data_IF_991529216079
#
_entry.id   IF_991529216079
#
_cell.length_a   1.000
_cell.length_b   1.000
_cell.length_c   1.000
_cell.angle_alpha   90.00
_cell.angle_beta   90.00
_cell.angle_gamma   90.00
#
_symmetry.space_group_name_H-M   'P 1'
#
loop_
_entity.id
_entity.type
_entity.pdbx_description
1 polymer ?
#
# COMPACT_ATOMS: atom_id res chain seq x y z
N UNK A 1 5.39 -14.20 -29.13
CA UNK A 1 5.69 -12.87 -30.04
C UNK A 1 6.31 -11.88 -29.16
N UNK A 2 6.87 -10.70 -30.31
CA UNK A 2 6.82 -9.12 -28.98
C UNK A 2 5.53 -8.57 -29.38
N UNK A 3 5.43 -7.76 -28.21
CA UNK A 3 4.34 -6.83 -28.14
C UNK A 3 4.45 -5.57 -29.09
N UNK A 4 3.39 -5.77 -29.65
CA UNK A 4 3.62 -4.41 -31.18
C UNK A 4 3.67 -3.03 -29.95
N UNK A 5 4.33 -2.39 -30.18
CA UNK A 5 4.70 -1.01 -29.10
C UNK A 5 4.09 0.01 -30.23
N UNK A 6 3.84 0.15 -31.43
CA UNK A 6 2.83 0.90 -32.28
C UNK A 6 1.19 0.64 -31.57
N UNK A 7 1.07 -0.72 -32.01
CA UNK A 7 -0.34 -0.76 -31.32
C UNK A 7 -0.28 -0.21 -30.20
N UNK A 8 0.07 -0.59 -29.54
CA UNK A 8 0.30 0.11 -27.82
C UNK A 8 -0.16 1.49 -27.82
N UNK A 9 0.26 1.83 -28.86
CA UNK A 9 -0.01 3.99 -28.88
C UNK A 9 -0.63 3.91 -29.46
N UNK A 10 -1.61 3.30 -30.53
CA UNK A 10 -2.95 3.43 -30.97
C UNK A 10 -3.88 3.31 -30.15
N UNK A 11 -3.87 2.27 -29.78
CA UNK A 11 -4.77 1.95 -28.85
C UNK A 11 -5.42 2.57 -27.50
N UNK A 12 -3.74 3.25 -27.06
CA UNK A 12 -3.82 4.02 -25.77
C UNK A 12 -4.99 5.51 -26.51
N UNK A 13 -4.74 5.74 -27.45
CA UNK A 13 -5.49 6.91 -27.79
C UNK A 13 -6.78 6.76 -28.05
N UNK A 14 -6.85 5.49 -28.73
CA UNK A 14 -8.24 5.17 -28.45
C UNK A 14 -8.76 5.02 -27.35
N UNK A 15 -8.40 4.34 -26.29
CA UNK A 15 -9.09 3.92 -25.03
C UNK A 15 -9.36 5.61 -24.50
N UNK A 16 -8.39 6.34 -24.40
CA UNK A 16 -8.93 7.63 -23.61
C UNK A 16 -9.22 8.28 -24.04
N UNK A 17 -9.79 8.40 -25.54
CA UNK A 17 -11.26 9.06 -25.91
C UNK A 17 -11.92 8.76 -25.55
N UNK A 18 -12.34 7.13 -25.56
CA UNK A 18 -13.23 6.48 -24.82
C UNK A 18 -13.68 6.61 -23.68
N UNK A 19 -12.64 6.86 -22.61
CA UNK A 19 -12.94 7.29 -21.53
C UNK A 19 -13.40 8.36 -21.35
N UNK A 20 -12.81 9.17 -22.29
CA UNK A 20 -13.00 10.82 -21.55
C UNK A 20 -14.16 10.70 -22.15
N UNK A 21 -14.71 10.25 -23.08
CA UNK A 21 -16.50 10.18 -24.06
C UNK A 21 -17.42 10.11 -22.82
N UNK A 22 -17.20 9.12 -22.19
CA UNK A 22 -18.14 8.12 -20.97
C UNK A 22 -17.84 8.86 -19.38
N UNK A 23 -17.08 10.00 -19.43
CA UNK A 23 -16.80 10.28 -18.14
C UNK A 23 -16.75 12.01 -18.13
N UNK A 24 -17.54 12.41 -19.12
CA UNK A 24 -18.09 13.80 -19.23
C UNK A 24 -18.27 14.46 -17.99
N UNK A 25 -18.90 13.97 -17.22
CA UNK A 25 -19.59 14.75 -15.76
C UNK A 25 -18.56 14.63 -14.90
N UNK A 26 -17.60 13.84 -15.08
CA UNK A 26 -16.55 13.64 -13.92
C UNK A 26 -15.40 15.08 -14.44
N UNK A 27 -15.52 15.57 -15.76
CA UNK A 27 -14.64 16.19 -16.26
C UNK A 27 -15.05 17.73 -15.79
N UNK A 28 -16.77 18.42 -15.66
CA UNK A 28 -17.45 19.04 -15.60
C UNK A 28 -17.11 19.48 -14.17
N UNK A 29 -17.01 18.23 -13.25
CA UNK A 29 -16.91 18.29 -12.28
C UNK A 29 -15.66 19.21 -11.70
N UNK A 30 -14.52 18.65 -12.12
CA UNK A 30 -13.21 18.87 -12.46
C UNK A 30 -12.77 20.14 -12.28
N UNK A 31 -13.54 21.12 -13.17
CA UNK A 31 -13.31 22.12 -13.89
C UNK A 31 -14.02 23.09 -12.88
N UNK A 32 -15.45 22.77 -12.42
CA UNK A 32 -16.06 23.27 -10.76
C UNK A 32 -14.62 23.24 -10.16
N UNK A 33 -14.70 22.38 -9.36
CA UNK A 33 -13.18 21.90 -8.18
C UNK A 33 -12.15 22.72 -8.57
N UNK A 34 -11.63 23.36 -9.66
CA UNK A 34 -10.24 24.06 -9.52
C UNK A 34 -10.54 25.58 -9.53
N UNK A 35 -11.65 25.38 -9.23
CA UNK A 35 -11.62 27.36 -8.50
C UNK A 35 -11.82 27.00 -6.91
N UNK A 36 -11.32 26.14 -6.22
CA UNK A 36 -11.60 25.76 -4.42
C UNK A 36 -10.68 24.99 -4.31
N UNK A 37 -10.35 24.17 -5.24
CA UNK A 37 -9.40 22.45 -5.08
C UNK A 37 -8.35 23.39 -5.29
N UNK A 38 -7.13 23.50 -4.50
CA UNK A 38 -5.90 23.52 -5.72
C UNK A 38 -5.21 21.91 -5.98
N UNK A 39 -5.18 22.34 -7.31
CA UNK A 39 -5.08 21.10 -8.61
C UNK A 39 -6.41 20.53 -8.75
N UNK A 40 -7.78 20.84 -8.66
CA UNK A 40 -8.92 20.67 -8.74
C UNK A 40 -9.27 19.41 -7.71
N UNK A 41 -8.61 18.66 -6.45
CA UNK A 41 -8.78 17.51 -6.34
C UNK A 41 -8.24 17.52 -4.71
N UNK A 42 -8.62 17.01 -4.02
CA UNK A 42 -8.23 16.94 -2.30
C UNK A 42 -6.48 16.19 -1.91
N UNK A 43 -6.53 15.28 -3.57
CA UNK A 43 -5.02 14.58 -2.81
C UNK A 43 -4.43 14.39 -4.01
N UNK A 44 -3.13 14.77 -4.22
CA UNK A 44 -2.13 14.83 -5.57
C UNK A 44 -2.38 13.17 -6.37
N UNK A 45 -2.29 12.35 -5.33
CA UNK A 45 -2.79 11.06 -5.67
C UNK A 45 -4.03 10.39 -6.75
N UNK A 46 -4.89 12.08 -6.02
CA UNK A 46 -6.22 11.59 -7.29
C UNK A 46 -6.33 12.30 -8.53
N UNK A 47 -5.41 13.34 -8.75
CA UNK A 47 -4.89 13.86 -9.97
C UNK A 47 -4.64 13.01 -11.01
N UNK A 48 -5.49 13.13 -12.32
CA UNK A 48 -5.24 12.32 -13.79
C UNK A 48 -5.43 13.46 -14.95
N UNK A 49 -5.25 13.27 -15.76
CA UNK A 49 -5.54 14.07 -16.86
C UNK A 49 -6.16 13.75 -18.10
N UNK A 50 -7.29 14.03 -18.36
CA UNK A 50 -7.83 15.23 -18.28
C UNK A 50 -8.19 15.61 -17.63
N UNK A 51 -8.47 14.33 -16.91
CA UNK A 51 -9.53 14.62 -15.45
C UNK A 51 -9.74 13.28 -14.71
N UNK A 52 -9.78 13.72 -13.50
CA UNK A 52 -10.04 12.24 -12.09
C UNK A 52 -11.46 12.19 -13.21
N UNK A 53 -11.88 10.51 -12.29
CA UNK A 53 -12.93 10.21 -12.01
C UNK A 53 -13.64 10.54 -10.90
N UNK A 54 -14.47 11.03 -11.00
CA UNK A 54 -15.25 11.19 -9.27
C UNK A 54 -16.26 10.31 -9.35
N UNK A 55 -16.13 9.34 -8.37
CA UNK A 55 -17.11 8.64 -7.82
C UNK A 55 -18.27 9.28 -6.90
N UNK A 56 -19.83 8.51 -7.38
CA UNK A 56 -21.03 8.89 -6.30
C UNK A 56 -21.22 7.77 -5.43
N UNK A 57 -21.00 6.62 -5.69
CA UNK A 57 -21.56 5.92 -4.46
C UNK A 57 -20.66 4.53 -5.07
N UNK A 58 -20.61 3.37 -3.41
CA UNK A 58 -20.12 2.28 -3.92
C UNK A 58 -21.20 1.21 -2.98
N UNK A 59 -21.24 -0.01 -3.13
CA UNK A 59 -21.34 -1.28 -2.28
C UNK A 59 -21.19 -2.68 -2.89
N UNK A 60 -20.60 -3.05 -1.46
CA UNK A 60 -19.90 -4.15 -2.03
C UNK A 60 -18.72 -4.41 -2.76
N UNK A 61 -18.78 -4.87 -3.63
CA UNK A 61 -17.56 -4.89 -4.24
C UNK A 61 -17.39 -4.14 -5.72
N UNK A 62 -18.11 -3.23 -5.55
CA UNK A 62 -18.54 -1.82 -6.97
C UNK A 62 -18.55 -0.77 -6.61
N UNK A 63 -18.22 0.00 -7.26
CA UNK A 63 -18.24 1.56 -7.77
C UNK A 63 -19.22 1.99 -8.51
N UNK A 64 -19.59 3.71 -8.45
CA UNK A 64 -20.43 4.10 -9.45
C UNK A 64 -19.97 5.53 -9.51
N UNK A 65 -19.59 5.72 -10.58
CA UNK A 65 -18.82 6.98 -11.05
C UNK A 65 -20.12 8.41 -11.50
N UNK A 66 -20.15 9.71 -11.68
CA UNK A 66 -21.00 10.13 -11.56
C UNK A 66 -21.41 10.20 -13.06
N UNK A 67 -20.90 10.04 -13.82
CA UNK A 67 -21.66 9.41 -14.92
C UNK A 67 -22.21 7.76 -14.96
N UNK A 68 -22.88 7.64 -14.26
CA UNK A 68 -23.79 6.49 -13.89
C UNK A 68 -22.71 4.64 -14.40
N UNK A 69 -21.49 5.31 -14.39
CA UNK A 69 -20.83 3.93 -15.23
C UNK A 69 -20.88 3.02 -13.89
N UNK A 70 -21.08 1.51 -13.67
CA UNK A 70 -21.01 0.67 -12.79
C UNK A 70 -19.42 -0.15 -13.35
N UNK A 71 -18.53 -0.06 -12.12
CA UNK A 71 -17.67 -0.62 -11.97
C UNK A 71 -17.26 -2.05 -11.03
N UNK A 72 -16.44 -2.66 -11.27
CA UNK A 72 -15.65 -3.40 -9.64
C UNK A 72 -14.64 -2.68 -9.25
N UNK A 73 -14.73 -2.23 -7.97
CA UNK A 73 -13.73 -1.94 -7.55
C UNK A 73 -12.61 -3.08 -6.76
N UNK A 74 -11.20 -2.68 -7.91
CA UNK A 74 -10.32 -3.64 -7.46
C UNK A 74 -9.10 -3.10 -7.21
N UNK A 75 -9.91 -1.13 -7.41
CA UNK A 75 -8.66 -0.42 -6.41
C UNK A 75 -8.75 -0.08 -5.33
N UNK A 76 -10.13 -0.71 -4.33
CA UNK A 76 -10.58 -0.13 -2.85
C UNK A 76 -10.27 0.55 -2.70
N UNK A 77 -10.00 1.74 -2.46
CA UNK A 77 -9.19 3.10 -2.12
C UNK A 77 -8.10 2.71 -1.73
N UNK A 78 -6.60 2.37 -2.51
CA UNK A 78 -5.54 1.79 -2.00
C UNK A 78 -5.53 0.59 -1.00
N UNK A 79 -6.16 -0.08 -0.82
CA UNK A 79 -6.51 -1.12 -0.51
C UNK A 79 -7.25 -0.85 1.30
N UNK A 80 -8.00 0.11 1.32
CA UNK A 80 -8.87 0.61 2.04
C UNK A 80 -9.41 -0.15 2.56
N UNK A 81 -10.63 -0.47 1.61
CA UNK A 81 -11.65 -1.06 1.65
C UNK A 81 -12.22 -2.66 1.31
N UNK A 82 -10.66 -3.35 2.21
CA UNK A 82 -10.82 -4.53 2.31
C UNK A 82 -12.70 -5.28 2.48
N UNK A 83 -13.24 -4.53 3.57
CA UNK A 83 -14.44 -5.06 4.08
C UNK A 83 -15.93 -5.34 2.52
N UNK A 84 -15.14 -4.61 1.97
CA UNK A 84 -16.09 -3.75 0.53
C UNK A 84 -17.12 -2.34 0.37
N UNK A 85 -17.76 -1.61 -0.37
CA UNK A 85 -18.01 -0.56 0.06
C UNK A 85 -19.69 -0.89 0.63
N UNK A 86 -19.79 0.35 1.71
CA UNK A 86 -21.43 0.01 2.17
C UNK A 86 -21.40 -0.83 3.53
N UNK A 87 -20.55 -1.81 3.80
CA UNK A 87 -20.59 -3.10 4.40
C UNK A 87 -21.54 -2.69 5.53
N UNK A 88 -22.84 -3.04 5.58
CA UNK A 88 -23.72 -3.19 6.84
C UNK A 88 -23.74 -4.02 8.42
N UNK A 89 -22.57 -4.33 8.72
CA UNK A 89 -21.84 -4.70 10.30
C UNK A 89 -21.14 -3.32 10.37
N UNK A 90 -20.54 -2.99 9.87
CA UNK A 90 -19.64 -1.65 9.80
C UNK A 90 -20.44 -0.14 9.72
N UNK A 91 -21.97 -0.19 8.84
CA UNK A 91 -22.74 0.70 9.40
C UNK A 91 -23.55 1.05 10.44
N UNK A 92 -24.03 -0.41 11.01
CA UNK A 92 -24.39 -0.25 11.91
C UNK A 92 -23.68 -0.18 13.04
N UNK A 93 -22.70 -0.86 13.36
CA UNK A 93 -21.43 -0.06 14.57
C UNK A 93 -21.41 0.91 14.46
N UNK A 94 -20.86 2.00 13.63
CA UNK A 94 -20.90 3.25 13.04
C UNK A 94 -21.85 4.04 13.79
N UNK A 95 -23.22 4.02 12.89
CA UNK A 95 -24.56 4.36 13.41
C UNK A 95 -24.63 4.05 15.49
N UNK A 96 -24.46 3.67 15.80
CA UNK A 96 -24.98 2.80 17.21
C UNK A 96 -23.85 3.95 17.73
N UNK A 97 -22.53 3.99 17.46
CA UNK A 97 -21.56 4.69 18.08
C UNK A 97 -21.98 6.20 17.87
N UNK A 98 -22.39 6.46 16.51
CA UNK A 98 -22.60 8.02 17.14
C UNK A 98 -23.93 8.32 17.45
N UNK A 99 -24.67 7.59 17.80
CA UNK A 99 -25.90 7.70 19.09
C UNK A 99 -25.22 7.93 20.10
N UNK A 100 -24.44 7.22 20.33
CA UNK A 100 -23.50 7.39 22.33
C UNK A 100 -22.34 8.77 21.84
N UNK A 101 -21.97 9.08 21.07
CA UNK A 101 -20.73 11.09 20.77
C UNK A 101 -19.88 10.19 20.18
N UNK A 102 -19.20 11.18 19.62
CA UNK A 102 -18.37 10.77 18.25
C UNK A 102 -16.95 11.12 18.51
N UNK A 103 -16.59 12.08 19.90
CA UNK A 103 -15.13 12.04 20.24
C UNK A 103 -15.75 13.04 21.64
N UNK A 104 -14.53 12.62 22.39
CA UNK A 104 -14.28 12.80 23.69
C UNK A 104 -12.82 13.70 24.54
N UNK A 105 -12.38 13.25 23.44
CA UNK A 105 -10.46 13.14 23.61
C UNK A 105 -10.11 12.50 25.35
N UNK A 106 -10.83 11.06 25.20
CA UNK A 106 -10.76 10.34 26.13
C UNK A 106 -10.53 8.85 25.80
N UNK A 107 -10.27 7.99 26.32
CA UNK A 107 -10.70 6.53 25.88
C UNK A 107 -12.14 6.23 26.41
N UNK A 108 -11.62 5.19 25.79
CA UNK A 108 -13.14 3.88 24.85
C UNK A 108 -13.07 2.66 25.04
N UNK A 109 -13.72 1.88 25.41
CA UNK A 109 -13.80 0.28 25.67
C UNK A 109 -13.22 -0.64 24.22
N UNK A 110 -14.02 0.47 22.59
CA UNK A 110 -13.77 0.28 21.57
C UNK A 110 -12.13 -0.13 21.23
N UNK A 111 -11.69 1.28 21.54
CA UNK A 111 -9.89 1.14 21.67
C UNK A 111 -9.18 0.28 22.29
N UNK A 112 -9.81 -0.14 23.34
CA UNK A 112 -9.01 -1.45 24.30
C UNK A 112 -9.84 -2.87 23.60
N UNK A 113 -10.59 -2.94 23.16
CA UNK A 113 -10.53 -4.45 22.24
C UNK A 113 -10.07 -4.17 20.85
N UNK A 114 -10.17 -3.31 20.26
CA UNK A 114 -9.27 -3.54 18.80
C UNK A 114 -8.07 -3.32 19.47
N UNK A 115 -7.01 -2.85 20.57
CA UNK A 115 -5.58 -3.11 20.32
C UNK A 115 -5.26 -4.36 21.34
N UNK A 116 -5.93 -5.50 22.27
CA UNK A 116 -6.51 -6.15 22.23
C UNK A 116 -6.25 -7.46 21.30
N UNK A 117 -7.18 -6.89 20.11
CA UNK A 117 -7.25 -8.13 18.86
C UNK A 117 -6.20 -8.12 18.26
N UNK A 118 -5.64 -6.53 18.25
CA UNK A 118 -4.43 -6.46 17.27
C UNK A 118 -3.20 -7.34 18.13
N UNK A 119 -2.64 -7.29 19.24
CA UNK A 119 -2.19 -7.74 20.42
C UNK A 119 -2.16 -9.43 19.43
N UNK A 120 -3.24 -9.62 19.68
CA UNK A 120 -3.52 -11.64 19.38
C UNK A 120 -3.26 -11.29 18.29
N UNK A 121 -3.51 -10.70 17.08
CA UNK A 121 -3.02 -10.58 15.82
C UNK A 121 -1.70 -10.62 15.14
N UNK A 122 -0.84 -10.03 16.18
CA UNK A 122 0.17 -9.70 15.68
C UNK A 122 1.29 -10.24 16.76
N UNK A 123 1.34 -10.50 17.86
CA UNK A 123 2.18 -11.05 18.82
C UNK A 123 2.88 -10.07 19.24
N UNK A 124 2.43 -8.40 19.30
CA UNK A 124 2.68 -7.30 19.57
C UNK A 124 2.52 -6.68 20.90
N UNK A 125 2.59 -6.75 21.77
CA UNK A 125 1.95 -6.76 23.57
C UNK A 125 1.04 -4.71 23.62
N UNK A 126 2.02 -3.93 22.88
CA UNK A 126 1.88 -2.42 23.33
C UNK A 126 1.31 -1.70 21.93
N UNK A 127 0.35 -0.93 21.83
CA UNK A 127 -0.43 -0.22 20.75
C UNK A 127 -0.52 1.12 21.37
N UNK A 128 -0.94 1.79 20.21
CA UNK A 128 -1.14 2.98 20.08
C UNK A 128 -1.88 3.64 18.65
N UNK A 129 -2.82 4.85 18.79
CA UNK A 129 -3.37 4.68 17.15
C UNK A 129 -2.75 6.17 17.44
N UNK A 130 -3.42 6.39 15.49
CA UNK A 130 -3.08 7.33 14.87
C UNK A 130 -4.57 7.34 13.98
N UNK A 131 -3.88 8.45 13.13
CA UNK A 131 -5.52 8.91 12.43
C UNK A 131 -5.27 8.38 10.68
N UNK A 132 -3.57 8.18 10.47
CA UNK A 132 -2.95 7.96 9.26
C UNK A 132 -2.22 6.73 9.22
N UNK A 133 -1.56 6.28 8.17
CA UNK A 133 -0.37 5.36 8.05
C UNK A 133 0.85 6.58 7.82
N UNK A 134 0.70 8.49 7.72
CA UNK A 134 1.88 9.50 7.61
C UNK A 134 2.23 9.56 9.29
N UNK A 135 1.03 9.49 10.19
CA UNK A 135 1.36 9.28 11.56
C UNK A 135 2.09 8.37 12.30
N UNK A 136 1.17 7.15 12.00
CA UNK A 136 2.15 5.92 11.97
C UNK A 136 3.44 5.95 12.14
N UNK A 137 4.01 6.10 10.43
CA UNK A 137 5.49 5.69 10.15
C UNK A 137 5.89 6.58 11.14
N UNK A 138 5.60 8.25 11.25
CA UNK A 138 6.77 9.36 11.67
C UNK A 138 6.45 8.97 12.78
N UNK A 139 5.23 8.47 13.74
CA UNK A 139 5.94 8.39 15.51
C UNK A 139 6.44 7.21 15.79
N UNK A 140 6.55 6.05 14.73
CA UNK A 140 7.69 5.08 14.97
C UNK A 140 8.76 4.94 14.91
N UNK A 141 8.78 5.99 14.13
CA UNK A 141 10.20 6.27 13.57
C UNK A 141 10.92 7.30 14.76
N UNK A 142 10.40 8.27 15.31
CA UNK A 142 10.74 9.47 16.25
C UNK A 142 10.60 8.16 17.46
N UNK A 143 9.65 7.11 17.61
CA UNK A 143 9.78 6.16 18.82
C UNK A 143 11.39 5.65 19.09
N UNK A 144 11.78 4.96 17.75
CA UNK A 144 13.06 4.19 17.99
C UNK A 144 14.40 5.01 17.85
N UNK A 145 14.01 6.24 17.33
CA UNK A 145 14.99 7.26 17.19
C UNK A 145 15.20 7.56 18.68
N UNK A 146 14.21 7.67 19.79
CA UNK A 146 13.95 8.05 20.93
C UNK A 146 14.66 6.72 22.15
N UNK A 147 14.18 5.60 21.50
CA UNK A 147 14.67 4.22 22.16
C UNK A 147 16.63 3.98 21.77
N UNK A 148 16.49 4.25 20.83
CA UNK A 148 18.11 4.00 20.56
C UNK A 148 19.13 4.85 20.81
N UNK A 149 18.52 6.11 20.46
CA UNK A 149 19.55 7.53 21.19
C UNK A 149 20.26 8.01 19.83
N UNK A 150 19.46 7.69 18.32
CA UNK A 150 20.42 8.15 17.21
C UNK A 150 19.35 8.48 16.34
N UNK A 151 19.35 9.28 15.02
CA UNK A 151 19.18 9.97 14.09
C UNK A 151 18.53 9.40 12.72
N UNK A 152 19.42 8.27 12.20
CA UNK A 152 19.88 7.91 10.95
C UNK A 152 18.52 6.80 10.53
N UNK A 153 17.95 7.02 9.85
CA UNK A 153 17.08 6.00 9.40
C UNK A 153 17.48 5.11 8.22
N UNK A 154 17.50 4.05 8.23
CA UNK A 154 17.52 3.00 7.06
C UNK A 154 16.11 2.81 6.37
N UNK A 155 15.73 3.11 4.94
CA UNK A 155 15.08 2.28 4.26
C UNK A 155 15.26 1.46 2.97
N UNK A 156 13.78 0.58 2.71
CA UNK A 156 14.25 0.20 1.55
C UNK A 156 13.94 1.26 0.23
N UNK A 157 15.08 1.22 -0.74
CA UNK A 157 15.07 1.73 -2.41
C UNK A 157 13.87 1.70 -2.79
N UNK A 158 12.87 2.64 -3.10
CA UNK A 158 11.89 2.77 -3.77
C UNK A 158 10.50 2.65 -3.46
N UNK A 159 10.83 2.11 -1.56
CA UNK A 159 9.88 2.11 -0.49
C UNK A 159 8.84 3.13 -0.60
N UNK A 160 7.58 2.75 -0.20
CA UNK A 160 6.66 4.29 -0.14
C UNK A 160 6.02 4.15 1.48
N UNK A 161 6.78 5.05 2.61
CA UNK A 161 6.09 5.08 3.43
C UNK A 161 5.68 6.10 4.23
N UNK A 162 4.53 6.92 3.55
CA UNK A 162 3.65 7.65 3.28
C UNK A 162 4.28 8.97 3.33
N UNK A 163 3.71 10.04 3.90
CA UNK A 163 3.84 11.15 3.01
C UNK A 163 4.37 12.02 4.93
N UNK A 164 5.73 12.17 4.79
CA UNK A 164 6.62 13.01 5.81
C UNK A 164 7.83 13.22 5.44
N UNK A 165 8.42 13.97 5.68
CA UNK A 165 9.52 14.22 4.62
C UNK A 165 10.64 13.18 5.22
N UNK A 166 10.81 12.74 6.27
CA UNK A 166 11.60 11.72 6.73
C UNK A 166 11.64 10.60 6.07
N UNK A 167 10.51 10.15 5.28
CA UNK A 167 10.70 8.73 4.30
C UNK A 167 10.31 9.00 2.80
N UNK A 168 10.15 10.34 2.79
CA UNK A 168 9.68 10.88 1.16
C UNK A 168 11.17 11.05 0.74
N UNK A 169 11.96 9.99 0.73
CA UNK A 169 13.42 9.75 -0.04
C UNK A 169 13.33 8.79 -0.83
N UNK A 170 14.09 8.81 -1.89
CA UNK A 170 14.14 7.67 -2.74
C UNK A 170 13.22 7.31 -3.54
N UNK A 171 12.08 7.45 -3.85
CA UNK A 171 11.02 7.20 -4.20
C UNK A 171 10.94 7.91 -5.71
N UNK A 172 10.26 6.86 -7.13
CA UNK A 172 10.28 7.42 -7.90
C UNK A 172 11.34 7.78 -8.77
N UNK A 173 12.63 7.40 -8.48
CA UNK A 173 14.04 8.05 -8.97
C UNK A 173 14.01 7.43 -10.29
N UNK A 174 14.39 8.33 -11.03
CA UNK A 174 15.24 8.01 -12.79
C UNK A 174 16.62 6.75 -12.68
N UNK A 175 16.57 5.31 -13.63
CA UNK A 175 17.30 4.21 -12.92
C UNK A 175 18.71 5.10 -13.02
N UNK A 176 19.08 5.82 -14.07
CA UNK A 176 20.54 6.38 -14.11
C UNK A 176 21.01 7.09 -12.88
N UNK A 177 20.07 7.60 -11.89
CA UNK A 177 19.95 8.35 -10.65
C UNK A 177 20.20 7.45 -9.02
N UNK A 178 19.98 6.22 -9.29
CA UNK A 178 19.72 5.19 -8.07
C UNK A 178 21.13 5.05 -7.47
N UNK A 179 22.23 5.25 -8.03
CA UNK A 179 23.29 5.26 -7.42
C UNK A 179 24.14 3.70 -7.32
N UNK A 180 25.07 3.63 -6.83
CA UNK A 180 26.27 2.34 -6.65
C UNK A 180 25.21 1.22 -5.68
N UNK A 181 25.21 -0.27 -5.97
CA UNK A 181 24.20 -0.84 -5.22
C UNK A 181 24.53 -1.35 -3.61
N UNK A 182 25.60 -0.72 -3.03
CA UNK A 182 26.40 -0.34 -1.55
C UNK A 182 26.27 0.86 -0.97
N UNK A 183 25.72 1.83 -2.42
CA UNK A 183 25.62 3.65 -1.95
C UNK A 183 24.55 3.61 -2.82
N UNK A 184 23.52 3.40 -2.80
CA UNK A 184 22.28 3.82 -3.14
C UNK A 184 21.67 5.67 -2.65
N UNK A 185 21.66 6.20 -4.16
CA UNK A 185 21.11 7.71 -3.38
C UNK A 185 20.16 8.04 -2.74
N UNK A 186 20.42 9.01 -1.75
CA UNK A 186 19.84 9.58 -0.86
C UNK A 186 18.90 11.07 -1.66
N UNK A 187 17.93 10.68 -2.05
CA UNK A 187 17.06 12.00 -3.09
C UNK A 187 16.10 12.31 -2.52
N UNK A 188 15.74 13.71 -2.68
CA UNK A 188 14.10 14.11 -2.23
C UNK A 188 13.16 13.94 -3.65
N UNK A 189 12.18 13.00 -2.73
CA UNK A 189 10.77 13.09 -3.78
C UNK A 189 10.20 14.12 -3.45
N UNK A 190 10.81 15.05 -4.23
CA UNK A 190 9.53 16.85 -4.34
C UNK A 190 10.43 17.42 -3.74
N UNK A 191 9.86 18.95 -3.94
CA UNK A 191 10.18 19.92 -3.35
C UNK A 191 9.80 20.14 -2.10
N UNK A 192 10.51 21.19 -1.42
CA UNK A 192 10.40 21.74 0.18
C UNK A 192 10.62 20.82 1.19
N UNK A 193 11.47 19.48 1.16
CA UNK A 193 12.73 18.64 1.82
C UNK A 193 13.61 18.86 2.05
N UNK A 194 14.00 18.88 3.43
CA UNK A 194 15.37 19.91 3.25
C UNK A 194 16.41 18.87 3.44
N UNK A 195 17.61 19.57 2.69
CA UNK A 195 18.85 18.17 2.41
C UNK A 195 19.15 17.57 3.70
N UNK A 196 18.80 17.85 4.28
CA UNK A 196 19.26 17.49 5.83
C UNK A 196 18.58 16.53 6.57
N UNK A 197 17.42 16.17 5.90
CA UNK A 197 16.40 15.59 6.85
C UNK A 197 16.69 14.27 5.58
N UNK A 198 16.79 14.73 4.44
CA UNK A 198 16.93 13.45 3.27
C UNK A 198 18.40 13.01 3.43
N UNK A 199 19.57 13.58 3.91
CA UNK A 199 20.89 12.93 4.44
C UNK A 199 20.63 12.20 5.50
N UNK A 200 19.68 11.88 6.54
CA UNK A 200 19.65 11.21 7.49
C UNK A 200 18.86 10.02 7.42
N UNK A 201 18.22 10.08 5.95
CA UNK A 201 17.43 8.72 5.53
C UNK A 201 18.48 7.67 4.27
N UNK A 202 18.50 6.85 4.46
CA UNK A 202 19.63 6.24 4.08
C UNK A 202 19.19 4.82 3.36
N UNK A 203 18.94 4.95 2.03
CA UNK A 203 18.17 3.58 1.37
C UNK A 203 19.31 2.45 1.18
N UNK A 204 18.64 1.10 1.15
CA UNK A 204 19.06 0.11 0.53
C UNK A 204 18.43 -0.61 -0.07
N UNK A 205 18.91 -1.51 -0.95
CA UNK A 205 18.30 -2.59 -1.84
C UNK A 205 17.20 -3.61 -0.62
N UNK A 206 15.86 -4.03 -1.35
CA UNK A 206 14.98 -4.94 -1.20
C UNK A 206 16.18 -5.72 -1.79
N UNK A 207 15.36 -7.22 -1.17
CA UNK A 207 16.08 -8.78 -1.31
C UNK A 207 17.23 -8.89 -0.83
N UNK A 208 18.04 -8.22 -0.63
CA UNK A 208 19.55 -8.36 -0.27
C UNK A 208 20.17 -7.38 1.38
N UNK A 209 20.07 -8.68 1.81
CA UNK A 209 20.09 -8.65 3.57
C UNK A 209 21.67 -8.03 3.65
N UNK A 210 22.83 -9.21 2.85
CA UNK A 210 23.81 -8.45 2.64
C UNK A 210 24.63 -7.20 2.34
N UNK A 211 24.28 -6.63 1.44
CA UNK A 211 24.22 -4.83 0.90
C UNK A 211 23.54 -4.20 2.20
N UNK A 212 22.42 -4.49 2.59
CA UNK A 212 22.31 -3.68 3.81
C UNK A 212 23.07 -4.05 5.00
N UNK A 213 23.92 -4.95 5.58
CA UNK A 213 24.46 -5.25 6.36
C UNK A 213 25.87 -4.41 6.42
N UNK A 214 26.59 -4.48 4.85
CA UNK A 214 27.32 -3.83 4.48
C UNK A 214 27.73 -2.69 4.70
N UNK A 215 26.10 -1.98 4.61
CA UNK A 215 26.00 -0.38 4.91
C UNK A 215 25.50 -0.15 5.97
N UNK A 216 25.14 -1.25 7.13
CA UNK A 216 25.35 -0.65 8.62
C UNK A 216 26.24 -0.54 9.36
N UNK A 217 27.07 -1.21 8.66
CA UNK A 217 28.69 -1.41 9.24
C UNK A 217 29.53 0.16 8.69
N UNK A 218 29.37 0.14 7.49
CA UNK A 218 29.87 1.59 6.99
C UNK A 218 29.07 2.90 7.84
N UNK A 219 28.19 2.99 7.88
CA UNK A 219 26.95 4.03 8.77
C UNK A 219 27.23 4.05 10.09
N UNK A 220 28.01 2.68 10.36
CA UNK A 220 28.79 2.91 12.04
C UNK A 220 29.58 2.93 12.57
N UNK A 221 30.70 3.14 11.31
CA UNK A 221 32.06 3.53 11.72
C UNK A 221 32.22 5.07 11.21
N UNK A 222 31.38 5.74 10.59
CA UNK A 222 31.13 6.80 10.20
C UNK A 222 30.48 7.74 11.30
N UNK A 223 29.83 7.28 12.77
CA UNK A 223 29.58 7.56 13.32
C UNK A 223 27.89 7.71 13.32
N UNK A 224 27.18 7.43 12.27
CA UNK A 224 25.79 7.61 11.80
C UNK A 224 24.77 5.88 11.78
N UNK A 225 25.11 5.10 12.80
CA UNK A 225 24.58 3.82 12.65
C UNK A 225 23.11 4.43 12.84
N UNK A 226 22.20 3.56 12.16
CA UNK A 226 20.74 3.45 11.71
C UNK A 226 19.94 3.27 13.32
N UNK A 227 19.07 4.08 13.55
CA UNK A 227 17.87 3.98 14.84
C UNK A 227 17.23 3.04 14.23
N UNK A 228 16.30 2.94 13.68
CA UNK A 228 15.61 1.82 12.84
C UNK A 228 15.88 1.58 11.37
N UNK A 229 15.35 0.61 11.16
CA UNK A 229 15.03 0.08 9.34
C UNK A 229 13.61 0.23 9.19
N UNK A 230 13.15 0.82 8.56
CA UNK A 230 11.71 0.61 7.90
C UNK A 230 11.45 0.02 6.83
N UNK A 231 10.97 -0.88 6.65
CA UNK A 231 10.44 -1.76 5.47
C UNK A 231 8.96 -1.97 5.46
N UNK A 232 8.72 -2.09 3.57
CA UNK A 232 7.56 -2.78 3.44
C UNK A 232 7.97 -4.24 3.29
N UNK A 233 7.38 -5.44 3.92
CA UNK A 233 8.05 -6.71 4.60
C UNK A 233 7.72 -7.60 2.76
N UNK A 234 6.87 -7.03 2.18
CA UNK A 234 6.35 -7.30 0.29
C UNK A 234 6.27 -5.45 0.21
N UNK A 235 6.78 -5.64 -0.70
CA UNK A 235 6.60 -4.46 -1.64
C UNK A 235 5.47 -4.04 -2.51
N UNK A 236 4.49 -2.99 -2.16
CA UNK A 236 2.95 -2.85 -2.49
C UNK A 236 3.03 -2.11 -3.53
N UNK A 237 4.03 -1.14 -3.59
CA UNK A 237 4.51 -0.01 -3.89
C UNK A 237 5.32 0.40 -5.60
N UNK A 238 5.15 -0.83 -6.41
CA UNK A 238 5.84 -1.04 -7.34
C UNK A 238 5.31 -2.23 -7.96
N UNK A 239 4.13 -2.29 -8.55
CA UNK A 239 3.49 -3.70 -7.90
C UNK A 239 3.29 -4.49 -6.98
N UNK A 240 3.54 -5.98 -7.13
CA UNK A 240 3.62 -6.56 -5.74
C UNK A 240 5.12 -7.44 -5.78
N UNK A 241 5.83 -7.25 -4.69
CA UNK A 241 7.25 -7.56 -5.18
C UNK A 241 7.36 -8.34 -3.99
N UNK A 242 7.84 -9.65 -4.00
CA UNK A 242 7.86 -10.45 -2.68
C UNK A 242 8.93 -10.48 -2.01
N UNK A 243 9.55 -10.31 -0.79
CA UNK A 243 10.53 -11.37 -0.36
C UNK A 243 11.14 -12.61 -0.47
N UNK A 244 12.94 -12.60 -1.05
CA UNK A 244 12.87 -13.68 -1.49
C UNK A 244 13.39 -14.45 -0.40
N UNK A 245 12.76 -16.17 -0.49
CA UNK A 245 12.72 -16.84 0.99
C UNK A 245 14.27 -16.55 1.77
N UNK A 246 14.11 -16.22 3.11
CA UNK A 246 15.16 -16.19 4.32
C UNK A 246 15.86 -14.78 4.14
N UNK A 247 14.95 -13.98 3.30
CA UNK A 247 15.48 -12.52 3.74
C UNK A 247 15.04 -11.81 4.71
N UNK A 248 13.65 -11.78 4.91
CA UNK A 248 13.21 -11.13 6.35
C UNK A 248 14.06 -12.27 7.26
N UNK A 249 14.27 -13.00 7.62
CA UNK A 249 15.02 -13.85 8.97
C UNK A 249 15.94 -13.14 8.85
N UNK A 250 16.95 -13.33 7.62
CA UNK A 250 17.96 -12.25 7.58
C UNK A 250 17.83 -11.13 7.87
N UNK A 251 17.32 -10.39 7.48
CA UNK A 251 17.05 -8.77 8.21
C UNK A 251 16.67 -8.60 9.61
N UNK A 252 16.28 -9.90 9.95
CA UNK A 252 15.41 -9.64 11.48
C UNK A 252 17.03 -10.08 12.34
N UNK A 253 17.27 -10.99 11.78
CA UNK A 253 18.79 -11.25 13.06
C UNK A 253 19.99 -10.13 12.37
N UNK A 254 20.05 -9.28 11.28
CA UNK A 254 21.25 -7.90 11.40
C UNK A 254 20.58 -6.92 12.48
N UNK A 255 19.40 -6.53 12.10
CA UNK A 255 18.97 -5.99 12.92
C UNK A 255 19.11 -5.89 14.23
N UNK A 256 18.78 -7.42 14.83
CA UNK A 256 18.89 -7.64 16.43
C UNK A 256 20.18 -7.48 16.33
N UNK A 257 21.15 -8.22 15.95
CA UNK A 257 22.85 -8.05 16.36
C UNK A 257 23.40 -7.07 16.42
N UNK A 258 22.49 -5.61 15.38
CA UNK A 258 23.54 -4.60 15.70
C UNK A 258 22.63 -3.58 16.30
N UNK A 259 21.75 -4.05 16.87
CA UNK A 259 20.70 -3.43 18.04
C UNK A 259 19.77 -1.98 17.13
N UNK A 260 19.47 -2.47 16.17
CA UNK A 260 18.87 -1.60 15.36
C UNK A 260 17.19 -1.71 15.16
N UNK A 261 15.89 -1.05 15.33
CA UNK A 261 14.66 -1.04 15.42
C UNK A 261 14.22 -1.40 14.36
N UNK A 262 13.82 -2.71 14.12
CA UNK A 262 13.47 -3.69 13.06
C UNK A 262 11.63 -2.90 12.73
N UNK A 263 11.30 -1.64 11.68
CA UNK A 263 9.84 -1.44 11.89
C UNK A 263 9.12 -2.10 10.63
N UNK A 264 8.18 -2.79 10.73
CA UNK A 264 7.39 -3.25 9.40
C UNK A 264 6.69 -2.37 9.13
N UNK A 265 6.20 -1.70 8.23
CA UNK A 265 5.38 -1.30 7.38
C UNK A 265 4.16 -1.77 7.00
N UNK A 266 3.33 -2.05 7.77
CA UNK A 266 2.05 -3.28 7.36
C UNK A 266 1.38 -1.85 6.85
N UNK A 267 1.21 -0.64 6.38
CA UNK A 267 0.46 0.15 6.09
C UNK A 267 -0.94 -0.88 4.42
N UNK A 268 -0.03 -1.31 3.70
CA UNK A 268 -0.81 -2.07 2.84
C UNK A 268 -0.70 -3.09 3.15
N UNK A 269 0.22 -4.01 3.65
CA UNK A 269 -0.06 -5.72 3.82
C UNK A 269 -0.57 -5.99 4.97
N UNK A 270 -0.95 -5.05 6.03
CA UNK A 270 -1.37 -5.94 6.97
C UNK A 270 -2.62 -6.61 7.05
N UNK A 271 -3.72 -6.23 7.21
CA UNK A 271 -5.27 -6.78 7.04
C UNK A 271 -5.21 -7.52 5.52
N UNK A 272 -4.56 -7.18 4.76
CA UNK A 272 -5.00 -7.54 3.65
C UNK A 272 -4.62 -8.55 3.10
N UNK A 273 -3.31 -9.08 4.04
CA UNK A 273 -2.50 -10.16 3.23
C UNK A 273 -2.45 -11.30 3.92
N UNK A 274 -3.23 -10.95 5.04
CA UNK A 274 -3.74 -11.98 6.43
C UNK A 274 -3.98 -11.83 7.62
N UNK A 275 -4.25 -12.64 8.54
CA UNK A 275 -5.28 -12.05 9.79
C UNK A 275 -4.03 -11.09 10.74
N UNK A 276 -2.70 -11.43 10.76
CA UNK A 276 -1.72 -11.02 11.41
C UNK A 276 -1.00 -10.39 10.39
N UNK A 277 -1.41 -9.81 8.94
CA UNK A 277 -0.28 -8.99 7.82
C UNK A 277 0.51 -10.46 7.64
N UNK A 278 1.83 -9.36 7.22
CA UNK A 278 2.97 -9.79 7.12
C UNK A 278 3.51 -10.45 7.90
N UNK A 279 3.77 -9.79 8.88
CA UNK A 279 4.04 -10.81 10.17
C UNK A 279 3.95 -12.01 10.86
N UNK A 280 2.76 -12.16 10.39
CA UNK A 280 2.25 -13.60 10.40
C UNK A 280 2.61 -14.71 9.11
N UNK A 281 1.99 -14.05 8.11
CA UNK A 281 2.21 -14.92 6.63
C UNK A 281 3.46 -14.98 6.25
N UNK A 282 4.64 -14.71 6.65
CA UNK A 282 6.11 -14.61 6.78
C UNK A 282 6.92 -15.30 7.79
N UNK A 283 5.99 -15.37 8.51
CA UNK A 283 6.63 -15.88 10.38
C UNK A 283 7.69 -15.03 11.01
N UNK A 284 7.82 -13.69 10.48
CA UNK A 284 9.06 -12.75 11.15
C UNK A 284 8.44 -11.39 11.95
N UNK A 285 8.79 -11.54 13.03
CA UNK A 285 8.22 -10.51 13.89
C UNK A 285 9.05 -9.58 14.43
N UNK A 286 8.69 -8.29 13.72
CA UNK A 286 9.70 -7.11 13.63
C UNK A 286 9.72 -6.39 15.31
N UNK A 287 10.13 -5.44 15.39
CA UNK A 287 10.24 -4.95 16.75
C UNK A 287 9.02 -3.66 17.05
N UNK A 288 8.64 -3.61 15.95
CA UNK A 288 7.38 -2.60 15.61
C UNK A 288 7.03 -2.80 14.14
N UNK A 289 5.55 -2.43 14.08
CA UNK A 289 4.36 -2.40 13.26
C UNK A 289 3.75 -1.03 13.08
N UNK A 290 3.45 -0.05 11.80
CA UNK A 290 2.47 0.57 11.35
C UNK A 290 1.59 0.13 10.53
N UNK A 291 0.33 0.70 11.09
CA UNK A 291 -1.05 0.34 9.98
C UNK A 291 -1.67 1.18 9.80
N UNK A 292 -2.58 1.01 8.93
CA UNK A 292 -3.36 2.12 8.55
C UNK A 292 -4.59 1.88 7.36
N UNK A 293 -5.01 1.87 6.42
CA UNK A 293 -5.95 1.54 5.25
C UNK A 293 -6.98 0.73 5.74
N UNK A 294 -6.85 -0.61 5.24
CA UNK A 294 -8.01 -1.71 6.16
C UNK A 294 -8.36 -1.48 7.40
N UNK A 295 -7.31 -0.96 8.17
CA UNK A 295 -7.40 -0.97 9.65
C UNK A 295 -8.81 -0.07 9.99
N UNK A 296 -9.04 0.41 9.06
CA UNK A 296 -9.93 2.11 9.47
C UNK A 296 -11.36 1.16 8.99
N UNK A 297 -11.48 0.55 8.08
CA UNK A 297 -12.64 0.16 7.29
C UNK A 297 -13.30 1.12 6.36
N UNK A 298 -12.34 2.47 5.61
CA UNK A 298 -12.68 3.38 4.99
C UNK A 298 -13.06 4.90 6.22
N UNK A 299 -12.95 4.45 7.64
CA UNK A 299 -12.59 5.30 8.51
C UNK A 299 -10.71 5.69 8.66
N UNK A 300 -10.01 7.51 8.18
CA UNK A 300 -9.22 7.71 8.98
C UNK A 300 -9.24 6.56 10.22
N UNK A 301 -7.61 5.93 10.58
CA UNK A 301 -7.67 5.16 11.23
C UNK A 301 -5.79 4.89 10.69
N UNK A 302 -5.23 5.02 12.10
CA UNK A 302 -3.79 4.09 12.22
C UNK A 302 -3.64 3.78 13.73
N UNK A 303 -2.17 2.77 13.45
CA UNK A 303 -2.10 2.26 15.17
C UNK A 303 -0.87 1.85 14.35
N UNK A 304 -0.10 1.66 15.81
CA UNK A 304 1.33 1.76 15.88
C UNK A 304 1.83 0.42 16.58
N UNK A 305 1.78 -0.94 16.26
CA UNK A 305 2.15 -1.56 17.57
C UNK A 305 3.93 -2.01 17.69
N UNK A 306 4.11 -2.50 19.02
CA UNK A 306 5.26 -2.68 19.50
C UNK A 306 5.90 -3.02 20.49
N UNK A 307 6.85 -3.85 20.83
CA UNK A 307 7.33 -4.67 21.87
C UNK A 307 7.00 -3.54 23.41
N UNK A 308 7.18 -4.17 24.33
CA UNK A 308 7.29 -3.72 25.49
C UNK A 308 8.66 -2.83 25.83
N UNK A 309 9.90 -3.16 25.15
CA UNK A 309 10.89 -2.29 25.01
C UNK A 309 11.13 -1.13 24.48
N UNK A 310 10.43 -1.69 23.44
CA UNK A 310 10.57 -0.33 22.06
C UNK A 310 9.64 0.85 22.97
N UNK A 311 8.37 0.19 23.25
CA UNK A 311 7.19 0.94 23.99
C UNK A 311 7.95 1.96 24.50
N UNK A 312 8.40 1.56 25.52
CA UNK A 312 9.02 2.22 27.23
C UNK A 312 8.80 3.38 27.26
N UNK A 313 9.55 4.25 26.06
CA UNK A 313 9.88 5.75 26.04
C UNK A 313 8.61 6.09 25.44
N UNK A 314 7.59 5.80 25.59
CA UNK A 314 6.07 6.32 25.60
C UNK A 314 5.77 6.33 27.12
N UNK A 315 5.54 4.61 27.04
CA UNK A 315 5.41 5.21 28.92
C UNK A 315 5.40 5.81 29.92
N UNK A 316 6.93 6.06 29.88
CA UNK A 316 7.59 7.25 30.60
C UNK A 316 7.90 8.44 29.94
N UNK A 317 7.06 8.71 29.31
CA UNK A 317 7.10 10.44 28.51
C UNK A 317 7.88 10.70 27.72
N UNK A 318 9.11 9.98 27.59
CA UNK A 318 10.24 10.46 26.98
C UNK A 318 9.58 11.06 25.56
N UNK A 319 8.97 9.79 24.81
CA UNK A 319 8.20 10.32 23.43
C UNK A 319 6.79 10.96 23.75
N UNK A 320 6.41 12.13 23.57
CA UNK A 320 4.98 12.24 23.28
C UNK A 320 4.73 12.17 21.91
N UNK A 321 3.57 10.96 21.91
CA UNK A 321 2.40 10.22 21.04
C UNK A 321 1.21 10.90 21.20
N UNK A 322 1.06 12.53 20.59
CA UNK A 322 -0.40 12.60 20.88
C UNK A 322 -1.09 12.70 19.54
N UNK A 323 -2.47 13.27 19.90
CA UNK A 323 -3.31 13.38 18.30
C UNK A 323 -5.14 13.57 19.40
N UNK A 324 -5.42 15.18 18.83
CA UNK A 324 -7.04 14.76 19.15
C UNK A 324 -7.52 14.05 18.60
N UNK A 325 -7.67 13.54 17.67
CA UNK A 325 -8.18 12.40 17.09
C UNK A 325 -7.88 10.36 17.26
N UNK A 326 -6.81 11.12 18.06
CA UNK A 326 -6.10 9.33 18.01
C UNK A 326 -7.10 8.15 18.72
N UNK A 327 -7.63 7.20 18.63
CA UNK A 327 -8.44 5.90 18.94
C UNK A 327 -10.48 6.79 18.87
N UNK A 328 -10.09 7.89 17.95
CA UNK A 328 -11.56 8.32 17.70
C UNK A 328 -12.81 7.30 17.86
N UNK A 329 -13.77 7.53 19.20
CA UNK A 329 -14.60 6.47 19.23
C UNK A 329 -15.24 5.79 17.55
N UNK A 330 -15.53 6.79 16.97
CA UNK A 330 -16.68 6.22 15.58
C UNK A 330 -15.65 5.25 14.59
N UNK A 331 -14.36 6.12 14.84
CA UNK A 331 -13.39 4.82 14.06
C UNK A 331 -12.95 3.71 14.68
N UNK A 332 -13.34 3.61 16.02
CA UNK A 332 -12.71 2.62 17.00
C UNK A 332 -13.66 1.02 16.84
N UNK A 333 -14.89 1.96 16.87
CA UNK A 333 -16.26 1.30 16.54
C UNK A 333 -16.07 0.57 14.93
N UNK A 334 -15.91 1.53 13.82
CA UNK A 334 -15.95 0.70 12.86
C UNK A 334 -14.64 -0.52 12.72
N UNK A 335 -13.71 0.15 13.36
CA UNK A 335 -12.38 -1.22 13.30
C UNK A 335 -12.53 -2.01 14.08
N UNK A 336 -13.43 -2.24 14.88
CA UNK A 336 -13.88 -3.07 16.36
C UNK A 336 -14.87 -4.29 15.15
N UNK A 337 -15.62 -3.80 14.82
CA UNK A 337 -16.64 -4.59 13.90
C UNK A 337 -15.86 -5.20 12.69
N UNK A 338 -14.88 -4.26 11.97
CA UNK A 338 -14.45 -4.97 10.79
C UNK A 338 -13.52 -6.04 11.55
N UNK A 339 -12.57 -5.95 12.62
CA UNK A 339 -11.93 -6.91 13.04
C UNK A 339 -12.76 -8.17 14.09
N UNK A 340 -13.55 -7.83 14.23
CA UNK A 340 -14.59 -9.15 15.25
C UNK A 340 -15.50 -10.17 14.30
N UNK A 341 -15.68 -8.71 13.37
CA UNK A 341 -17.17 -9.46 12.46
C UNK A 341 -16.72 -9.84 11.09
N UNK A 342 -16.01 -8.84 10.40
CA UNK A 342 -15.82 -9.00 9.27
C UNK A 342 -14.98 -10.14 8.75
N UNK A 343 -13.59 -9.67 9.25
CA UNK A 343 -12.42 -10.46 8.52
C UNK A 343 -12.41 -11.54 9.99
N UNK A 344 -13.07 -12.60 9.45
CA UNK A 344 -12.61 -13.65 10.04
C UNK A 344 -12.26 -14.75 9.23
N UNK A 345 -11.73 -15.98 9.74
CA UNK A 345 -10.76 -16.88 9.03
C UNK A 345 -11.34 -17.62 7.82
N UNK A 346 -13.06 -17.45 7.56
CA UNK A 346 -13.56 -17.64 6.17
C UNK A 346 -13.38 -16.41 5.22
N UNK A 347 -13.49 -15.07 5.23
CA UNK A 347 -13.02 -14.38 4.64
C UNK A 347 -11.72 -14.24 4.20
N UNK A 348 -10.96 -14.31 5.18
CA UNK A 348 -9.34 -14.50 4.53
C UNK A 348 -9.02 -16.26 4.02
N UNK A 349 -9.67 -17.23 3.97
CA UNK A 349 -9.99 -18.23 3.16
C UNK A 349 -10.38 -17.99 1.82
N UNK A 350 -11.62 -17.00 1.48
CA UNK A 350 -12.42 -16.42 0.38
C UNK A 350 -11.34 -15.79 -0.54
N UNK A 351 -10.49 -14.74 0.09
CA UNK A 351 -9.72 -14.01 -0.36
C UNK A 351 -8.35 -14.42 -1.00
N UNK A 352 -7.64 -15.24 -0.63
CA UNK A 352 -6.55 -16.41 -0.81
C UNK A 352 -7.33 -17.07 -2.25
N UNK A 353 -9.03 -18.10 -2.06
CA UNK A 353 -9.45 -18.19 -3.25
C UNK A 353 -9.37 -17.78 -4.42
N UNK A 354 -9.98 -16.02 -4.65
CA UNK A 354 -10.30 -15.42 -5.25
C UNK A 354 -8.46 -14.85 -5.80
N UNK A 355 -7.52 -14.68 -4.83
CA UNK A 355 -6.24 -14.76 -5.29
C UNK A 355 -5.56 -15.48 -5.95
N UNK A 356 -6.05 -16.68 -5.78
CA UNK A 356 -5.32 -18.02 -6.68
C UNK A 356 -5.88 -18.20 -7.88
N UNK A 357 -7.60 -17.80 -8.20
CA UNK A 357 -8.02 -17.99 -9.09
C UNK A 357 -7.93 -16.63 -10.22
N UNK A 358 -7.49 -15.59 -9.73
CA UNK A 358 -6.75 -14.53 -10.80
C UNK A 358 -5.49 -14.77 -11.28
N UNK A 359 -4.92 -14.99 -10.33
CA UNK A 359 -3.53 -15.54 -10.94
C UNK A 359 -3.14 -16.39 -11.56
N UNK A 360 -4.36 -17.17 -11.67
CA UNK A 360 -4.06 -19.11 -11.98
C UNK A 360 -4.63 -18.33 -13.77
N UNK A 361 -5.69 -17.43 -14.02
CA UNK A 361 -6.28 -17.19 -15.09
C UNK A 361 -5.85 -15.73 -15.36
N UNK A 362 -5.18 -15.08 -15.09
CA UNK A 362 -3.77 -14.21 -15.90
C UNK A 362 -2.56 -14.99 -16.36
N UNK A 363 -2.30 -15.84 -15.69
CA UNK A 363 -1.18 -16.98 -15.91
C UNK A 363 -0.91 -17.35 -16.93
N UNK A 364 -2.47 -17.84 -17.48
CA UNK A 364 -2.96 -19.05 -18.45
C UNK A 364 -3.37 -17.87 -19.89
N UNK A 365 -3.46 -16.68 -19.74
CA UNK A 365 -3.59 -15.71 -20.57
C UNK A 365 -2.04 -15.33 -21.29
N UNK A 366 -1.10 -14.82 -20.18
CA UNK A 366 0.08 -14.65 -20.43
C UNK A 366 0.91 -15.85 -21.21
N UNK A 367 0.74 -17.40 -21.06
CA UNK A 367 1.18 -18.06 -21.58
C UNK A 367 0.54 -18.64 -23.05
N UNK A 368 -0.64 -18.48 -22.68
CA UNK A 368 -1.73 -18.42 -24.57
C UNK A 368 -0.89 -17.17 -25.45
N UNK A 369 -0.84 -16.06 -24.46
CA UNK A 369 -0.64 -15.33 -25.78
C UNK A 369 1.27 -14.74 -25.89
N UNK A 370 2.00 -15.18 -25.19
CA UNK A 370 3.13 -15.51 -24.95
C UNK A 370 4.00 -13.92 -24.42
N UNK A 371 3.02 -13.11 -23.70
CA UNK A 371 2.95 -12.24 -23.32
C UNK A 371 4.84 -11.69 -22.14
N UNK A 372 5.90 -11.21 -22.14
CA UNK A 372 6.74 -10.86 -21.60
C UNK A 372 6.09 -10.67 -20.14
N UNK A 373 5.45 -10.97 -19.36
CA UNK A 373 5.33 -10.85 -17.85
C UNK A 373 4.92 -12.24 -17.26
N UNK A 374 4.34 -11.88 -16.03
CA UNK A 374 4.07 -12.83 -14.89
C UNK A 374 3.52 -12.38 -13.71
N UNK A 375 2.30 -12.95 -13.44
CA UNK A 375 1.32 -12.67 -12.39
C UNK A 375 1.82 -13.07 -10.87
N UNK A 376 1.87 -12.46 -9.77
CA UNK A 376 2.07 -12.21 -8.48
C UNK A 376 1.17 -11.67 -7.92
N UNK A 377 1.05 -12.36 -6.45
CA UNK A 377 0.35 -11.95 -5.64
C UNK A 377 0.30 -12.68 -3.99
N UNK A 378 -0.58 -12.00 -3.29
CA UNK A 378 -0.62 -12.52 -2.29
C UNK A 378 -1.62 -11.97 -1.28
N UNK A 379 -2.47 -13.38 -0.76
CA UNK A 379 -3.13 -12.80 0.12
C UNK A 379 -4.30 -11.98 -0.77
N UNK A 380 -4.99 -11.02 -0.32
CA UNK A 380 -5.90 -9.80 -1.18
C UNK A 380 -5.21 -9.27 -2.32
N UNK A 381 -3.75 -9.15 -2.46
CA UNK A 381 -3.27 -8.69 -3.64
C UNK A 381 -2.62 -9.13 -4.29
N UNK A 382 -2.32 -8.36 -5.51
CA UNK A 382 -1.56 -9.01 -6.57
C UNK A 382 -1.33 -8.09 -7.71
N UNK A 383 -0.89 -8.24 -8.84
CA UNK A 383 -0.87 -7.87 -10.25
C UNK A 383 -0.35 -8.43 -10.94
N UNK A 384 -0.46 -8.41 -12.75
CA UNK A 384 0.56 -8.36 -13.48
C UNK A 384 1.58 -7.52 -13.99
N UNK A 385 2.64 -8.26 -14.31
CA UNK A 385 4.06 -7.77 -14.09
C UNK A 385 4.14 -7.64 -15.55
N UNK A 386 4.60 -6.67 -15.91
CA UNK A 386 5.05 -6.71 -17.90
C UNK A 386 6.43 -6.68 -17.77
N UNK A 387 6.94 -7.29 -17.09
CA UNK A 387 8.49 -7.30 -17.44
C UNK A 387 9.13 -8.75 -17.97
N UNK A 388 10.23 -9.18 -18.91
CA UNK A 388 10.59 -10.47 -19.03
C UNK A 388 11.09 -11.16 -18.14
N UNK A 389 11.78 -10.90 -16.93
CA UNK A 389 12.79 -10.84 -15.88
C UNK A 389 11.36 -10.88 -14.29
N UNK A 390 11.90 -11.37 -13.46
CA UNK A 390 11.14 -11.02 -11.99
C UNK A 390 11.87 -10.25 -11.84
N UNK A 391 11.21 -9.29 -11.11
CA UNK A 391 11.46 -8.23 -10.51
C UNK A 391 11.90 -7.99 -9.00
N UNK A 392 12.46 -8.01 -8.52
CA UNK A 392 13.21 -8.44 -7.11
C UNK A 392 13.54 -7.27 -6.29
N UNK A 393 13.77 -6.00 -7.13
CA UNK A 393 13.68 -4.60 -6.50
C UNK A 393 13.67 -3.58 -7.67
N UNK A 394 14.18 -2.64 -6.84
CA UNK A 394 13.28 -1.34 -7.30
C UNK A 394 14.73 -0.74 -9.02
N UNK A 395 15.66 -1.58 -8.83
CA UNK A 395 16.79 -1.49 -9.98
C UNK A 395 15.99 -2.09 -11.18
N UNK A 396 16.22 -3.55 -10.90
CA UNK A 396 15.02 -4.78 -11.67
C UNK A 396 13.97 -4.27 -12.20
N UNK A 397 13.14 -3.09 -11.19
CA UNK A 397 12.04 -2.54 -11.28
C UNK A 397 11.85 -1.31 -12.84
N UNK A 398 12.93 -0.78 -12.60
CA UNK A 398 13.11 0.57 -13.14
C UNK A 398 13.68 -0.18 -14.48
N UNK A 399 14.93 -1.19 -14.32
CA UNK A 399 15.07 -1.83 -15.78
C UNK A 399 14.41 -2.13 -16.73
N UNK A 400 12.84 -2.63 -16.41
CA UNK A 400 11.73 -3.94 -17.37
C UNK A 400 10.77 -3.00 -17.09
N UNK A 401 10.47 -1.66 -16.34
CA UNK A 401 9.49 -1.25 -16.41
C UNK A 401 8.41 -0.98 -18.04
N UNK A 402 7.69 -0.94 -18.26
CA UNK A 402 6.74 -1.01 -19.73
C UNK A 402 5.56 0.47 -19.06
N UNK A 403 6.04 1.61 -18.96
CA UNK A 403 4.81 2.69 -18.71
C UNK A 403 4.17 2.73 -19.46
N UNK A 404 3.88 2.37 -21.09
CA UNK A 404 3.38 2.62 -21.81
C UNK A 404 1.96 1.80 -21.77
N UNK A 405 2.84 0.75 -21.73
CA UNK A 405 1.66 -0.41 -21.88
C UNK A 405 0.45 -0.64 -20.15
N UNK A 406 1.45 -0.10 -19.24
CA UNK A 406 0.77 -0.14 -17.86
C UNK A 406 -0.29 0.98 -18.13
N UNK A 407 -0.10 1.98 -18.76
CA UNK A 407 -1.13 2.74 -18.82
C UNK A 407 -2.40 2.81 -19.94
N UNK A 408 -1.99 1.59 -21.01
CA UNK A 408 -3.26 1.01 -21.83
C UNK A 408 -3.66 0.04 -21.48
N UNK A 409 -2.86 -0.90 -19.92
CA UNK A 409 -3.84 -1.71 -19.42
C UNK A 409 -4.82 -1.21 -18.42
N UNK A 410 -4.60 -0.05 -17.76
CA UNK A 410 -5.92 0.74 -17.07
C UNK A 410 -6.73 1.23 -17.63
N UNK A 411 -6.37 1.93 -19.13
CA UNK A 411 -7.38 2.63 -19.43
C UNK A 411 -8.19 1.54 -20.41
N UNK A 412 -7.74 0.18 -20.79
CA UNK A 412 -8.76 -0.84 -21.18
C UNK A 412 -9.41 -1.59 -19.93
N UNK A 413 -8.96 -1.74 -18.92
CA UNK A 413 -9.87 -1.84 -17.82
C UNK A 413 -10.96 -1.03 -17.54
N UNK A 414 -10.74 0.33 -17.50
CA UNK A 414 -11.61 1.15 -16.90
C UNK A 414 -12.68 1.17 -18.23
N UNK A 415 -12.33 0.67 -19.27
CA UNK A 415 -13.22 1.18 -20.49
C UNK A 415 -14.28 -0.20 -20.25
N UNK A 416 -13.73 -1.23 -19.41
CA UNK A 416 -14.46 -2.04 -19.36
C UNK A 416 -15.31 -2.78 -18.22
N UNK A 417 -15.17 -1.59 -17.24
CA UNK A 417 -16.18 -1.66 -16.00
C UNK A 417 -15.29 -2.41 -14.89
N UNK A 418 -14.07 -2.62 -14.66
CA UNK A 418 -12.48 -2.90 -13.97
C UNK A 418 -12.31 -1.13 -13.32
N UNK A 419 -12.60 -0.64 -12.17
CA UNK A 419 -11.95 0.11 -11.62
C UNK A 419 -10.77 0.07 -10.73
N UNK A 420 -9.45 0.42 -11.56
CA UNK A 420 -8.38 0.02 -11.09
C UNK A 420 -7.09 1.07 -10.62
N UNK A 421 -6.20 0.83 -9.19
CA UNK A 421 -5.27 1.72 -8.81
C UNK A 421 -4.63 2.32 -10.18
N UNK A 422 -5.31 3.97 -10.27
CA UNK A 422 -4.69 4.91 -11.17
C UNK A 422 -3.17 4.44 -11.21
N UNK A 423 -2.52 4.98 -12.56
CA UNK A 423 -0.71 5.13 -12.63
C UNK A 423 0.06 3.44 -12.95
N UNK A 424 1.10 3.41 -12.32
CA UNK A 424 2.23 2.44 -13.24
C UNK A 424 2.23 0.97 -12.72
N UNK A 425 1.88 0.91 -10.94
CA UNK A 425 1.51 -0.19 -10.36
C UNK A 425 0.55 -1.29 -10.34
N UNK A 426 -0.15 -1.24 -11.27
CA UNK A 426 -1.65 -1.80 -11.86
C UNK A 426 -1.65 -2.68 -10.65
N UNK A 427 -1.73 -2.69 -9.49
CA UNK A 427 -2.13 -3.95 -8.30
C UNK A 427 -3.55 -3.70 -7.75
N UNK A 428 -4.14 -4.96 -8.32
CA UNK A 428 -5.70 -5.37 -7.28
C UNK A 428 -5.16 -5.48 -6.24
N UNK A 429 -6.26 -4.97 -5.62
CA UNK A 429 -7.07 -5.22 -4.23
C UNK A 429 -8.35 -6.14 -4.41
N UNK A 430 -8.42 -7.26 -3.22
CA UNK A 430 -9.80 -8.09 -3.38
C UNK A 430 -10.46 -7.54 -1.74
N UNK A 431 -11.27 -7.41 -2.02
CA UNK A 431 -12.08 -7.39 -0.74
C UNK A 431 -13.04 -8.79 -0.34
N UNK A 432 -13.36 -8.69 0.83
CA UNK A 432 -14.38 -9.93 0.98
C UNK A 432 -15.57 -9.60 0.37
N UNK A 433 -16.25 -8.90 -0.21
CA UNK A 433 -17.65 -9.04 -0.93
C UNK A 433 -17.58 -9.28 -2.89
N UNK A 434 -16.18 -9.56 -2.90
CA UNK A 434 -15.67 -9.84 -4.48
C UNK A 434 -16.05 -11.44 -4.54
N UNK A 435 -16.56 -11.94 -5.62
CA UNK A 435 -17.06 -12.50 -6.36
C UNK A 435 -16.24 -13.35 -7.43
N UNK A 436 -16.44 -14.99 -7.56
CA UNK A 436 -15.63 -15.75 -8.60
C UNK A 436 -15.95 -14.70 -10.00
N UNK A 437 -17.06 -14.07 -10.40
CA UNK A 437 -17.56 -13.45 -11.82
C UNK A 437 -16.74 -12.19 -11.98
N UNK A 438 -16.69 -11.63 -10.45
CA UNK A 438 -15.87 -10.16 -10.77
C UNK A 438 -14.20 -10.53 -11.37
N UNK A 439 -13.70 -11.77 -11.03
CA UNK A 439 -12.55 -12.23 -11.28
C UNK A 439 -12.48 -12.65 -12.35
N UNK A 440 -13.78 -13.40 -12.90
CA UNK A 440 -13.88 -13.95 -14.18
C UNK A 440 -13.47 -12.78 -15.10
N UNK A 441 -14.73 -11.38 -15.04
CA UNK A 441 -14.64 -10.51 -15.51
C UNK A 441 -13.07 -9.48 -16.08
N UNK A 442 -12.24 -9.56 -14.89
CA UNK A 442 -11.23 -9.11 -14.69
C UNK A 442 -10.01 -10.06 -15.46
N UNK A 443 -10.32 -11.18 -15.75
CA UNK A 443 -9.26 -12.47 -16.35
C UNK A 443 -9.90 -12.29 -18.11
N UNK A 444 -11.26 -12.19 -17.86
CA UNK A 444 -11.65 -12.11 -19.50
C UNK A 444 -11.22 -10.66 -19.91
N UNK A 445 -11.47 -9.37 -19.42
CA UNK A 445 -10.91 -7.82 -19.90
C UNK A 445 -9.30 -8.24 -20.33
N UNK A 446 -8.15 -9.10 -19.15
CA UNK A 446 -6.81 -8.97 -19.76
C UNK A 446 -6.40 -9.79 -20.77
N UNK A 447 -7.42 -10.64 -20.91
CA UNK A 447 -7.35 -11.84 -22.04
C UNK A 447 -8.02 -10.80 -23.67
N UNK A 448 -8.72 -10.29 -23.71
CA UNK A 448 -8.93 -9.08 -24.33
C UNK A 448 -7.72 -8.28 -24.89
N UNK A 449 -7.48 -7.62 -23.96
CA UNK A 449 -5.92 -6.73 -24.04
C UNK A 449 -4.60 -7.36 -24.99
N UNK A 450 -4.67 -8.73 -24.10
CA UNK A 450 -3.06 -9.58 -24.57
C UNK A 450 -3.92 -9.89 -26.09
N UNK A 451 -4.91 -10.20 -26.65
CA UNK A 451 -5.39 -9.99 -28.06
C UNK A 451 -5.19 -8.66 -28.74
N UNK A 452 -5.24 -8.27 -28.01
CA UNK A 452 -5.64 -6.37 -28.78
C UNK A 452 -3.90 -6.06 -29.40
N UNK A 453 -3.46 -6.27 -28.22
CA UNK A 453 -1.73 -6.18 -28.37
C UNK A 453 -0.33 -6.66 -29.18
N UNK A 454 -0.89 -7.85 -29.57
CA UNK A 454 -0.18 -9.39 -29.77
C UNK A 454 -1.11 -9.77 -31.61
N UNK A 455 -2.19 -8.75 -31.65
CA UNK A 455 -2.51 -8.91 -33.07
C UNK A 455 -1.25 -8.08 -34.12
N UNK A 456 -1.38 -8.90 -35.09
CA UNK A 456 -0.60 -8.32 -36.48
C UNK A 456 -0.67 -7.22 -37.31
#
# INVERSE_FOLDING_TARGET
>A
MSINMERVAELTEIESKRLNERTKGSGDMYNRARNNLSGGVASSYQLREPWPIYLESGQGPKVWDVDGNEMWDFHNGFGSMLQGHAHPVIGEAVQERYGKGTHFAAPTEDALAVAENLSSRWGLPKWRYTNSGSESTMDAIRIARAYTGRDTVMKIFGSYHVHHDTVMVSIGVEYDKIGDRDNLASLAYGGGIPDATVQMTVPVPFNDAEAMERRIIRLTDEGRKPACVIMEPAMMNLGVVLPEPGYLEQVREITRRHGIVLIFDEVKTGLCIGPGGATKRFGVTPDMVTMAKALGAGMPSGAIGGTEEVMSVVEDHTVFQVGTYNGNPLAMAAVRANLEKVLTPEAYAHLDHLNDRILAGCTEVIERYNLPGYAVGVGGKGCVTFSPKKVVDYESFKEHQNAELSELAWLFNMNRGIFMTPGREEEWTLSVTHTDEAIDDYVSCFEELAEAITAK
#
